data_IF_041023497304
#
_entry.id   IF_041023497304
#
_cell.length_a   1.000
_cell.length_b   1.000
_cell.length_c   1.000
_cell.angle_alpha   90.00
_cell.angle_beta   90.00
_cell.angle_gamma   90.00
#
_symmetry.space_group_name_H-M   'P 1'
#
loop_
_entity.id
_entity.type
_entity.pdbx_description
1 polymer ?
#
# COMPACT_ATOMS: atom_id res chain seq x y z
N UNK A 1 -60.67 46.36 37.18
CA UNK A 1 -60.08 47.04 38.15
C UNK A 1 -58.57 46.60 36.71
N UNK A 2 -58.75 48.38 36.45
CA UNK A 2 -57.83 49.03 35.49
C UNK A 2 -56.57 48.23 34.63
N UNK A 3 -56.53 49.06 33.72
CA UNK A 3 -55.25 48.92 32.55
C UNK A 3 -54.24 49.85 33.07
N UNK A 4 -53.10 49.55 32.31
CA UNK A 4 -51.87 50.38 32.02
C UNK A 4 -50.47 49.21 31.31
N UNK A 5 -50.33 48.67 30.05
CA UNK A 5 -49.63 49.64 29.08
C UNK A 5 -48.28 50.24 29.70
N UNK A 6 -47.34 49.38 28.62
CA UNK A 6 -46.36 50.19 28.10
C UNK A 6 -45.01 49.21 27.41
N UNK A 7 -44.77 49.25 26.40
CA UNK A 7 -44.22 49.84 24.99
C UNK A 7 -42.75 50.16 25.68
N UNK A 8 -41.43 49.99 25.12
CA UNK A 8 -40.91 49.20 23.60
C UNK A 8 -39.51 49.10 23.42
N UNK A 9 -38.95 49.24 22.50
CA UNK A 9 -38.58 48.31 21.09
C UNK A 9 -36.62 48.20 21.07
N UNK A 10 -36.72 47.38 19.71
CA UNK A 10 -35.39 47.10 19.00
C UNK A 10 -33.93 46.83 19.79
N UNK A 11 -33.59 45.78 18.79
CA UNK A 11 -32.79 45.66 17.39
C UNK A 11 -33.06 44.36 16.96
N UNK A 12 -33.85 44.74 15.62
CA UNK A 12 -33.08 44.85 14.21
C UNK A 12 -31.86 44.18 14.31
N UNK A 13 -31.40 42.94 12.96
CA UNK A 13 -31.62 42.99 11.67
C UNK A 13 -31.11 41.80 10.56
N UNK A 14 -31.85 41.44 9.68
CA UNK A 14 -31.51 40.50 8.73
C UNK A 14 -30.99 39.28 8.53
N UNK A 15 -31.81 38.68 7.73
CA UNK A 15 -31.66 38.10 6.52
C UNK A 15 -30.65 37.93 5.44
N UNK A 16 -30.44 36.77 4.93
CA UNK A 16 -30.83 36.31 3.85
C UNK A 16 -30.07 35.19 3.32
N UNK A 17 -31.07 34.46 2.98
CA UNK A 17 -30.62 33.03 1.74
C UNK A 17 -30.18 33.68 0.70
N UNK A 18 -28.91 33.04 0.02
CA UNK A 18 -28.76 33.27 -1.12
C UNK A 18 -28.10 31.59 -1.52
N UNK A 19 -29.16 31.28 -3.27
CA UNK A 19 -29.35 30.44 -3.87
C UNK A 19 -27.69 30.18 -4.38
N UNK A 20 -27.14 28.63 -4.86
CA UNK A 20 -26.38 28.77 -5.87
C UNK A 20 -26.44 28.72 -7.06
N UNK A 21 -26.27 30.01 -7.97
CA UNK A 21 -25.57 30.04 -9.23
C UNK A 21 -24.38 29.55 -9.87
N UNK A 22 -24.52 28.99 -11.12
CA UNK A 22 -23.23 28.05 -11.51
C UNK A 22 -22.30 28.85 -12.35
N UNK A 23 -21.48 28.75 -12.00
CA UNK A 23 -20.00 28.69 -13.06
C UNK A 23 -18.59 27.97 -12.61
N UNK A 24 -18.32 27.33 -13.61
CA UNK A 24 -17.48 26.14 -13.52
C UNK A 24 -15.92 26.73 -13.78
N UNK A 25 -15.60 27.23 -12.49
CA UNK A 25 -13.57 27.25 -13.01
C UNK A 25 -12.71 26.61 -12.01
N UNK A 26 -11.93 25.22 -12.47
CA UNK A 26 -11.31 24.80 -12.17
C UNK A 26 -10.11 25.49 -11.56
N UNK A 27 -9.27 25.80 -10.54
CA UNK A 27 -7.98 25.97 -10.10
C UNK A 27 -6.90 24.82 -10.79
N UNK A 28 -6.57 25.40 -11.63
CA UNK A 28 -4.83 24.98 -11.70
C UNK A 28 -4.33 25.29 -10.40
N UNK A 29 -4.04 24.16 -9.80
CA UNK A 29 -2.94 23.88 -8.42
C UNK A 29 -1.71 23.79 -9.11
N UNK A 30 -0.86 24.86 -8.90
CA UNK A 30 0.28 24.88 -8.71
C UNK A 30 0.72 24.72 -7.45
N UNK A 31 1.20 23.91 -6.93
CA UNK A 31 1.71 23.42 -5.16
C UNK A 31 2.85 24.02 -5.03
N UNK A 32 2.86 24.90 -4.45
CA UNK A 32 4.31 25.68 -3.91
C UNK A 32 4.59 24.85 -2.61
N UNK A 33 5.10 23.52 -2.54
CA UNK A 33 5.81 22.59 -1.18
C UNK A 33 6.22 23.96 -0.32
N UNK A 34 5.55 24.01 0.72
CA UNK A 34 6.46 23.85 2.11
C UNK A 34 6.35 23.03 2.38
N UNK A 35 7.18 22.27 3.11
CA UNK A 35 7.01 20.55 4.19
C UNK A 35 6.92 21.38 5.60
N UNK A 36 5.96 21.36 6.05
CA UNK A 36 5.79 21.40 7.41
C UNK A 36 4.91 19.96 7.97
N UNK A 37 6.57 19.24 8.46
CA UNK A 37 6.74 17.82 8.83
C UNK A 37 6.33 18.35 10.23
N UNK A 38 4.67 17.48 10.68
CA UNK A 38 4.65 17.25 12.00
C UNK A 38 5.08 15.96 12.53
N UNK A 39 5.64 16.25 14.02
CA UNK A 39 6.50 15.08 14.33
C UNK A 39 6.28 14.11 14.82
N UNK A 40 4.87 13.22 14.60
CA UNK A 40 4.21 12.48 14.55
C UNK A 40 3.22 11.66 13.06
N UNK A 41 3.80 12.55 11.60
CA UNK A 41 3.67 11.52 10.62
C UNK A 41 4.69 10.30 9.94
N UNK A 42 3.96 9.29 9.94
CA UNK A 42 4.58 8.34 9.05
C UNK A 42 4.78 9.04 7.65
N UNK A 43 6.20 9.00 7.65
CA UNK A 43 6.62 10.02 6.64
C UNK A 43 6.70 8.58 5.42
N UNK A 44 5.13 8.69 4.53
CA UNK A 44 5.20 7.74 3.55
C UNK A 44 6.11 8.45 2.38
N UNK A 45 7.66 7.63 2.31
CA UNK A 45 8.14 7.73 0.65
C UNK A 45 7.59 8.46 -0.44
N UNK A 46 7.74 9.67 -1.13
CA UNK A 46 7.14 9.84 -1.85
C UNK A 46 7.06 8.59 -3.54
N UNK A 47 6.08 8.53 -3.83
CA UNK A 47 5.49 7.12 -4.77
C UNK A 47 6.13 7.40 -6.26
N UNK A 48 6.45 8.68 -6.09
CA UNK A 48 7.67 9.03 -7.13
C UNK A 48 9.07 8.76 -7.84
N UNK A 49 9.47 7.77 -6.63
CA UNK A 49 10.98 7.53 -6.63
C UNK A 49 10.71 6.01 -7.12
N UNK A 50 9.62 4.96 -6.99
CA UNK A 50 9.70 3.59 -7.91
C UNK A 50 9.67 3.48 -8.96
N UNK A 51 10.09 2.26 -9.87
CA UNK A 51 10.33 2.05 -10.76
C UNK A 51 8.47 1.50 -11.11
N UNK A 52 8.61 1.73 -12.43
CA UNK A 52 6.89 1.03 -13.18
C UNK A 52 6.56 -0.30 -12.39
N UNK A 53 7.36 -1.32 -12.41
CA UNK A 53 7.22 -2.10 -11.72
C UNK A 53 7.05 -2.86 -10.52
N UNK A 54 7.78 -2.12 -9.62
CA UNK A 54 7.17 -1.97 -7.85
C UNK A 54 6.07 -1.15 -7.95
N UNK A 55 5.82 -0.19 -8.35
CA UNK A 55 4.23 0.65 -8.66
C UNK A 55 3.01 -0.20 -8.89
N UNK A 56 2.94 -1.23 -9.90
CA UNK A 56 2.38 -2.25 -10.36
C UNK A 56 2.45 -3.70 -9.18
N UNK A 57 3.34 -3.83 -8.88
CA UNK A 57 3.17 -5.21 -7.87
C UNK A 57 2.46 -4.44 -6.51
N UNK A 58 2.90 -2.95 -6.15
CA UNK A 58 2.43 -2.39 -4.78
C UNK A 58 0.75 -2.56 -5.48
N UNK A 59 0.52 -2.46 -6.14
CA UNK A 59 -1.03 -2.08 -6.62
C UNK A 59 -2.01 -3.63 -6.30
N UNK A 60 -1.08 -4.84 -7.18
CA UNK A 60 -1.56 -5.99 -7.65
C UNK A 60 -1.58 -6.29 -5.87
N UNK A 61 -1.01 -6.23 -4.92
CA UNK A 61 -0.95 -6.40 -3.44
C UNK A 61 -1.55 -5.90 -2.57
N UNK A 62 -1.87 -4.60 -3.10
CA UNK A 62 -3.42 -3.98 -2.35
C UNK A 62 -4.73 -4.16 -2.64
N UNK A 63 -4.62 -4.90 -3.77
CA UNK A 63 -6.00 -5.70 -4.38
C UNK A 63 -5.80 -6.87 -3.59
N UNK A 64 -4.87 -7.51 -2.99
CA UNK A 64 -4.97 -8.60 -1.89
C UNK A 64 -6.23 -8.23 -0.72
N UNK A 65 -6.45 -7.32 -0.54
CA UNK A 65 -7.22 -6.82 1.05
C UNK A 65 -8.70 -7.01 0.93
N UNK A 66 -9.19 -6.98 -0.51
CA UNK A 66 -10.08 -7.15 -1.10
C UNK A 66 -11.36 -8.49 -1.47
N UNK A 67 -9.56 -9.81 -1.25
CA UNK A 67 -10.07 -11.30 -1.72
C UNK A 67 -10.68 -11.77 -0.79
N UNK A 68 -12.04 -12.80 -0.93
CA UNK A 68 -12.65 -12.84 0.26
C UNK A 68 -12.11 -14.64 0.55
N UNK A 69 -12.90 -15.38 1.21
CA UNK A 69 -12.60 -16.74 1.46
C UNK A 69 -13.50 -17.39 0.36
N UNK A 70 -12.34 -18.46 0.10
CA UNK A 70 -12.42 -19.33 -0.83
C UNK A 70 -12.58 -18.40 -2.59
N UNK A 71 -11.23 -17.26 -2.76
CA UNK A 71 -11.12 -16.56 -3.91
C UNK A 71 -10.56 -17.38 -5.12
N UNK A 72 -10.47 -18.71 -4.90
CA UNK A 72 -10.07 -19.86 -5.73
C UNK A 72 -11.45 -20.72 -6.30
N UNK A 73 -12.11 -21.04 -5.08
CA UNK A 73 -13.21 -22.03 -5.55
C UNK A 73 -12.53 -23.12 -4.86
N UNK A 74 -11.21 -23.20 -4.65
CA UNK A 74 -10.60 -24.70 -3.57
C UNK A 74 -10.55 -24.38 -2.16
N UNK A 75 -10.75 -23.73 -1.51
CA UNK A 75 -11.20 -23.17 -0.15
C UNK A 75 -9.75 -21.87 0.17
N UNK A 76 -9.21 -21.45 -0.68
CA UNK A 76 -8.13 -20.58 -0.12
C UNK A 76 -9.50 -19.51 0.95
N UNK A 77 -8.36 -19.10 1.79
CA UNK A 77 -8.47 -18.13 2.88
C UNK A 77 -7.74 -16.83 2.31
N UNK A 78 -8.45 -15.73 2.68
CA UNK A 78 -8.03 -14.43 2.20
C UNK A 78 -6.13 -14.52 2.84
N UNK A 79 -5.70 -13.51 2.29
CA UNK A 79 -4.29 -13.29 2.69
C UNK A 79 -4.04 -12.25 3.63
N UNK A 80 -3.33 -12.64 4.68
CA UNK A 80 -3.37 -12.06 6.11
C UNK A 80 -2.61 -10.89 5.61
N UNK A 81 -3.13 -9.66 7.04
CA UNK A 81 -3.25 -8.48 6.69
C UNK A 81 -1.22 -8.30 6.97
N UNK A 82 -1.18 -9.36 7.55
CA UNK A 82 0.44 -9.62 8.25
C UNK A 82 1.60 -9.51 7.16
N UNK A 83 1.11 -10.61 6.54
CA UNK A 83 1.65 -11.02 5.02
C UNK A 83 1.92 -10.30 4.06
N UNK A 84 0.34 -9.39 4.02
CA UNK A 84 0.38 -8.01 2.79
C UNK A 84 1.29 -7.31 3.82
N UNK A 85 1.51 -7.01 4.48
CA UNK A 85 2.22 -5.86 5.15
C UNK A 85 3.72 -6.12 5.00
N UNK A 86 4.06 -7.65 5.21
CA UNK A 86 5.58 -7.40 5.00
C UNK A 86 5.79 -8.09 3.86
N UNK A 87 4.96 -8.35 3.38
CA UNK A 87 5.67 -8.61 1.50
C UNK A 87 5.70 -7.02 1.05
N UNK A 88 4.68 -5.95 1.72
CA UNK A 88 4.76 -4.83 0.78
C UNK A 88 6.26 -3.75 1.71
N UNK A 89 6.66 -4.27 2.91
CA UNK A 89 7.86 -3.93 3.66
C UNK A 89 8.72 -4.36 2.72
N UNK A 90 8.93 -5.16 2.09
CA UNK A 90 10.16 -5.80 1.36
C UNK A 90 10.05 -5.32 0.01
N UNK A 91 9.24 -5.03 -0.77
CA UNK A 91 8.85 -4.28 -1.86
C UNK A 91 9.37 -2.82 -1.57
N UNK A 92 9.45 -2.32 -0.48
CA UNK A 92 9.98 -1.00 -0.24
C UNK A 92 11.22 -0.59 0.33
N UNK A 93 11.86 -1.98 1.02
CA UNK A 93 12.79 -1.61 1.06
C UNK A 93 13.82 -1.80 -0.20
N UNK A 94 13.52 -2.54 -0.80
CA UNK A 94 14.60 -2.93 -1.95
C UNK A 94 13.92 -2.27 -3.12
N UNK A 95 13.30 -1.23 -3.18
CA UNK A 95 13.06 -0.79 -4.64
C UNK A 95 13.88 -0.24 -5.35
N UNK A 96 15.12 0.26 -4.60
CA UNK A 96 16.21 1.43 -5.19
C UNK A 96 17.64 0.29 -5.28
N UNK A 97 17.30 -0.99 -4.89
CA UNK A 97 18.13 -2.30 -5.36
C UNK A 97 17.84 -2.91 -6.53
N UNK A 98 18.65 -2.98 -7.44
CA UNK A 98 18.29 -3.56 -8.70
C UNK A 98 18.53 -5.53 -8.58
N UNK A 99 16.98 -5.71 -7.62
CA UNK A 99 16.45 -6.83 -7.68
C UNK A 99 15.83 -6.85 -9.23
N UNK A 100 15.37 -8.53 -9.07
CA UNK A 100 14.59 -8.15 -10.63
C UNK A 100 13.15 -9.15 -10.04
N UNK A 101 12.80 -8.25 -9.86
CA UNK A 101 11.03 -8.06 -8.84
C UNK A 101 10.28 -8.43 -10.32
N UNK A 102 9.11 -10.09 -10.62
CA UNK A 102 8.67 -10.48 -11.30
C UNK A 102 7.00 -10.38 -10.77
N UNK A 103 6.72 -11.37 -10.04
CA UNK A 103 5.47 -11.07 -9.86
C UNK A 103 4.88 -10.79 -8.08
N UNK A 104 4.07 -10.84 -7.72
CA UNK A 104 3.33 -11.26 -6.47
C UNK A 104 1.99 -11.97 -6.48
N UNK A 105 1.89 -13.01 -6.00
CA UNK A 105 1.03 -13.50 -5.71
C UNK A 105 0.13 -13.72 -4.15
N UNK A 106 -1.53 -13.99 -4.27
CA UNK A 106 -1.84 -14.29 -2.75
C UNK A 106 -1.77 -16.18 -2.68
N UNK A 107 -0.89 -16.82 -1.89
CA UNK A 107 -0.58 -18.16 -1.89
C UNK A 107 -2.45 -18.49 -0.84
N UNK A 108 -2.77 -20.06 -0.70
CA UNK A 108 -3.90 -20.67 -0.29
C UNK A 108 -4.55 -20.37 1.31
N UNK A 109 -3.22 -20.58 1.82
CA UNK A 109 -3.27 -20.21 3.61
C UNK A 109 -3.11 -18.93 3.88
N UNK A 110 -3.55 -18.03 3.32
CA UNK A 110 -3.13 -16.72 3.96
C UNK A 110 -1.75 -15.87 3.96
N UNK A 111 -0.70 -16.84 3.41
CA UNK A 111 0.41 -16.53 3.00
C UNK A 111 0.47 -15.49 1.37
N UNK A 112 1.52 -14.55 1.36
CA UNK A 112 1.65 -13.80 0.10
C UNK A 112 3.39 -14.54 -0.36
N UNK A 113 3.42 -14.38 -1.79
CA UNK A 113 4.78 -14.43 -2.25
C UNK A 113 5.26 -13.43 -3.20
N UNK A 114 6.32 -13.28 -3.10
CA UNK A 114 6.89 -12.43 -4.60
C UNK A 114 8.05 -12.73 -4.81
N UNK A 115 7.97 -13.05 -6.23
CA UNK A 115 9.04 -13.73 -7.53
C UNK A 115 10.11 -12.90 -7.58
N UNK A 116 10.97 -13.05 -7.79
CA UNK A 116 12.02 -12.48 -8.59
C UNK A 116 12.77 -13.66 -9.76
N UNK A 117 12.70 -12.95 -10.53
CA UNK A 117 13.43 -13.71 -12.38
C UNK A 117 14.10 -13.07 -12.77
N UNK A 118 15.27 -13.59 -13.32
CA UNK A 118 16.22 -13.20 -14.22
C UNK A 118 16.88 -14.03 -15.26
N UNK A 119 17.03 -14.29 -16.47
CA UNK A 119 17.78 -15.48 -17.03
C UNK A 119 16.99 -16.91 -16.47
N UNK A 120 18.26 -17.76 -15.90
CA UNK A 120 17.80 -18.70 -15.12
C UNK A 120 17.63 -18.95 -13.95
N UNK A 121 17.85 -17.97 -13.11
CA UNK A 121 17.47 -17.81 -11.83
C UNK A 121 16.39 -17.34 -11.58
N UNK A 122 16.03 -17.85 -10.28
CA UNK A 122 14.22 -17.26 -9.76
C UNK A 122 14.45 -17.54 -8.26
N UNK A 123 14.55 -16.50 -7.42
CA UNK A 123 13.77 -17.01 -6.03
C UNK A 123 11.99 -15.84 -5.92
N UNK A 124 11.36 -17.02 -5.08
CA UNK A 124 10.27 -17.55 -4.20
C UNK A 124 10.48 -16.43 -2.84
N UNK A 125 9.57 -15.63 -2.62
CA UNK A 125 10.02 -14.80 -0.93
C UNK A 125 8.20 -15.23 -0.72
N UNK A 126 8.23 -16.11 0.31
CA UNK A 126 6.82 -16.50 1.18
C UNK A 126 6.60 -15.68 2.70
N UNK A 127 6.03 -14.83 2.70
CA UNK A 127 5.57 -14.13 3.84
C UNK A 127 4.25 -15.06 4.51
N UNK A 128 4.47 -15.74 5.69
CA UNK A 128 3.39 -16.42 6.11
C UNK A 128 2.63 -15.65 7.47
N UNK A 129 1.37 -16.27 7.26
CA UNK A 129 0.24 -15.31 8.61
C UNK A 129 1.04 -14.96 10.08
N UNK A 130 2.37 -16.19 10.00
CA UNK A 130 2.55 -16.11 11.88
C UNK A 130 3.94 -14.83 11.33
N UNK A 131 3.78 -14.02 10.29
CA UNK A 131 5.06 -13.35 10.18
C UNK A 131 6.47 -14.21 10.26
N UNK A 132 6.66 -15.33 10.33
CA UNK A 132 7.84 -15.86 9.35
C UNK A 132 8.06 -15.73 8.17
N UNK A 133 9.10 -16.17 7.49
CA UNK A 133 9.39 -15.81 6.11
C UNK A 133 10.08 -17.13 5.25
N UNK A 134 9.67 -17.19 4.18
CA UNK A 134 10.96 -18.38 3.98
C UNK A 134 11.20 -18.48 2.43
N UNK A 135 12.64 -18.86 2.16
CA UNK A 135 13.37 -18.27 0.94
C UNK A 135 13.66 -19.24 -0.06
N UNK A 136 12.74 -19.57 -1.07
CA UNK A 136 13.64 -20.38 -2.24
C UNK A 136 14.41 -19.60 -3.20
N UNK A 137 15.58 -20.34 -3.49
CA UNK A 137 16.40 -20.14 -4.79
C UNK A 137 15.93 -21.39 -5.82
N UNK A 138 16.14 -20.73 -7.24
CA UNK A 138 16.26 -22.20 -8.03
C UNK A 138 17.13 -21.25 -8.93
N UNK A 139 18.14 -22.32 -9.96
CA UNK A 139 18.32 -22.05 -11.12
C UNK A 139 18.51 -23.67 -12.39
N UNK A 140 18.00 -22.90 -13.36
CA UNK A 140 17.92 -24.09 -14.16
C UNK A 140 16.17 -24.94 -14.03
N UNK A 141 15.38 -24.04 -13.31
CA UNK A 141 14.16 -24.84 -12.57
C UNK A 141 14.56 -25.87 -12.02
N UNK A 142 15.86 -25.92 -11.24
CA UNK A 142 16.06 -26.73 -9.94
C UNK A 142 16.20 -25.88 -8.59
N UNK A 143 15.30 -26.20 -7.63
CA UNK A 143 15.68 -25.39 -6.07
C UNK A 143 17.36 -26.34 -5.94
N UNK A 144 18.07 -24.95 -5.15
CA UNK A 144 19.13 -25.06 -4.73
C UNK A 144 19.61 -24.79 -3.82
N UNK A 145 18.40 -23.67 -3.35
CA UNK A 145 18.18 -23.85 -1.56
C UNK A 145 16.76 -23.17 -1.20
N UNK A 146 16.82 -23.80 -0.17
CA UNK A 146 15.56 -23.48 0.90
C UNK A 146 16.02 -22.91 2.15
N UNK A 147 15.05 -21.94 2.75
CA UNK A 147 15.66 -21.24 4.03
C UNK A 147 14.57 -20.69 4.69
N UNK A 148 13.78 -21.14 5.62
CA UNK A 148 13.35 -20.84 6.90
C UNK A 148 14.25 -19.48 7.49
N UNK A 149 13.57 -18.36 7.87
CA UNK A 149 13.81 -17.11 8.71
C UNK A 149 14.90 -16.20 8.08
N UNK A 150 14.12 -15.43 6.78
CA UNK A 150 15.46 -14.61 5.60
C UNK A 150 15.90 -13.54 7.07
N UNK A 151 16.86 -13.61 7.37
CA UNK A 151 17.36 -12.16 8.40
C UNK A 151 17.65 -11.49 7.52
N UNK A 152 18.42 -11.52 6.35
CA UNK A 152 18.66 -10.91 5.61
C UNK A 152 18.46 -11.18 4.24
N UNK A 153 18.41 -10.21 3.24
CA UNK A 153 18.22 -10.14 1.64
C UNK A 153 19.67 -10.24 0.74
N UNK A 154 20.61 -10.08 1.90
CA UNK A 154 21.78 -10.01 1.02
C UNK A 154 22.21 -11.15 0.03
N UNK A 155 21.41 -12.59 0.17
CA UNK A 155 21.81 -13.69 -0.45
C UNK A 155 21.11 -14.02 -2.01
N UNK A 156 20.07 -12.55 -1.94
CA UNK A 156 19.67 -12.20 -3.34
C UNK A 156 19.96 -11.44 -3.90
N UNK A 157 21.11 -10.38 -3.80
CA UNK A 157 21.70 -9.87 -4.56
C UNK A 157 22.72 -10.32 -4.99
N UNK A 158 23.72 -11.18 -4.13
CA UNK A 158 24.61 -12.30 -4.68
C UNK A 158 24.12 -12.83 -5.67
N UNK A 159 23.24 -13.76 -5.24
CA UNK A 159 22.79 -14.75 -6.00
C UNK A 159 21.93 -13.92 -7.67
N UNK A 160 21.61 -13.04 -7.63
CA UNK A 160 21.48 -12.65 -8.76
C UNK A 160 22.59 -11.11 -10.00
N UNK A 161 23.43 -11.34 -9.11
CA UNK A 161 24.43 -10.53 -9.59
C UNK A 161 25.73 -11.00 -9.94
N UNK A 162 26.02 -12.51 -9.69
CA UNK A 162 26.47 -13.82 -10.38
C UNK A 162 26.37 -14.30 -11.35
#
# INVERSE_FOLDING_TARGET
MIVLLADKPEQASMSTILKPDNEEIFPKWFVKRRNYVAPNSTVFPDITVFSGDIIDLLQKLNSFTSLKYNWDSYGAIPPSLMSIRNARRFLFKNANVSLPFYFVSPGINGEVMIELNKDQKAAEIYFNPDGSEELLLYENNNCILEKEDVSSYTDLIEFFNE
#
